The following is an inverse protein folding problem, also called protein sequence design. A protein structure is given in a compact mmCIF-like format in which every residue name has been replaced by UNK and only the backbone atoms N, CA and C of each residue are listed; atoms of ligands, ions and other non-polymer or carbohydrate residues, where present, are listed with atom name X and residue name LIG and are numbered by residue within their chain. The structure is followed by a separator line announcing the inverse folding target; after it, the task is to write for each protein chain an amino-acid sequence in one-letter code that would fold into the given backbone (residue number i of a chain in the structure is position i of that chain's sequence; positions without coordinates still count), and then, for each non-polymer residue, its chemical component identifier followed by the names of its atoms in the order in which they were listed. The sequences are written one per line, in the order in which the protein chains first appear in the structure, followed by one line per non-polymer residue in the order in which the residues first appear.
data_IF_047806885940
#
_entry.id   IF_047806885940
#
_cell.length_a   1.000
_cell.length_b   1.000
_cell.length_c   1.000
_cell.angle_alpha   90.00
_cell.angle_beta   90.00
_cell.angle_gamma   90.00
#
_symmetry.space_group_name_H-M   'P 1'
#
loop_
_entity.id
_entity.type
_entity.pdbx_description
1 polymer ?
#
# COMPACT_ATOMS: atom_id res chain seq x y z
N UNK A 1 -14.32 6.96 -19.30
CA UNK A 1 -13.82 6.32 -18.24
C UNK A 1 -14.57 6.56 -16.53
N UNK A 2 -14.23 8.17 -16.58
CA UNK A 2 -14.99 8.07 -15.41
C UNK A 2 -16.61 8.34 -15.34
N UNK A 3 -17.26 9.10 -16.53
CA UNK A 3 -18.38 9.68 -16.12
C UNK A 3 -19.32 8.31 -16.85
N UNK A 4 -18.33 7.51 -17.30
CA UNK A 4 -19.11 5.90 -18.10
C UNK A 4 -19.31 4.78 -16.60
N UNK A 5 -18.40 5.57 -14.85
CA UNK A 5 -18.51 4.72 -14.05
C UNK A 5 -17.67 3.27 -14.80
N UNK A 6 -17.06 3.07 -15.65
CA UNK A 6 -16.41 1.87 -15.99
C UNK A 6 -15.12 1.57 -15.39
N UNK A 7 -14.45 1.92 -14.07
CA UNK A 7 -13.95 1.12 -13.39
C UNK A 7 -14.73 1.38 -12.16
N UNK A 8 -15.57 1.67 -11.61
CA UNK A 8 -16.46 1.27 -10.33
C UNK A 8 -15.96 0.02 -9.62
N UNK A 9 -16.16 -0.77 -10.19
CA UNK A 9 -15.87 -2.40 -9.61
C UNK A 9 -14.56 -2.51 -9.20
N UNK A 10 -13.14 -2.15 -10.02
CA UNK A 10 -11.92 -2.21 -9.88
C UNK A 10 -12.00 -0.91 -8.70
N UNK A 11 -12.59 -0.22 -8.49
CA UNK A 11 -12.31 1.03 -7.26
C UNK A 11 -12.63 0.13 -6.17
N UNK A 12 -14.19 -0.34 -6.50
CA UNK A 12 -14.93 -1.31 -5.26
C UNK A 12 -14.13 -2.22 -4.58
N UNK A 13 -13.11 -3.21 -5.37
CA UNK A 13 -12.50 -4.11 -5.42
C UNK A 13 -11.02 -3.50 -4.65
N UNK A 14 -10.25 -2.46 -4.90
CA UNK A 14 -9.11 -1.98 -4.47
C UNK A 14 -9.50 -1.45 -3.05
N UNK A 15 -10.96 -1.03 -2.71
CA UNK A 15 -11.32 -0.72 -1.85
C UNK A 15 -11.15 -1.72 -0.37
N UNK A 16 -11.85 -2.97 -1.12
CA UNK A 16 -12.45 -3.80 0.10
C UNK A 16 -10.77 -4.82 0.26
N UNK A 17 -9.88 -4.79 -0.91
CA UNK A 17 -8.78 -5.37 -0.82
C UNK A 17 -7.90 -4.67 0.62
N UNK A 18 -7.63 -2.92 0.43
CA UNK A 18 -7.12 -2.62 1.41
C UNK A 18 -7.61 -2.61 2.96
N UNK A 19 -9.22 -2.73 3.08
CA UNK A 19 -9.56 -3.14 4.09
C UNK A 19 -9.61 -4.22 4.89
N UNK A 20 -9.24 -5.56 3.95
CA UNK A 20 -9.03 -6.71 4.37
C UNK A 20 -7.62 -7.03 4.72
N UNK A 21 -6.92 -6.21 4.17
CA UNK A 21 -5.54 -6.05 5.09
C UNK A 21 -4.88 -5.23 5.89
N UNK A 22 -6.46 -4.90 6.46
CA UNK A 22 -6.22 -3.84 7.49
C UNK A 22 -5.40 -2.27 7.60
N UNK A 23 -5.75 -2.11 6.19
CA UNK A 23 -5.15 -0.66 5.82
C UNK A 23 -6.40 0.47 6.58
N UNK A 24 -5.77 1.28 7.54
CA UNK A 24 -6.52 2.24 8.24
C UNK A 24 -6.51 3.95 7.76
N UNK A 25 -5.47 3.98 6.91
CA UNK A 25 -4.48 5.08 7.00
C UNK A 25 -3.73 5.28 5.49
N UNK A 26 -3.47 6.19 4.99
CA UNK A 26 -2.72 6.51 3.60
C UNK A 26 -1.19 6.95 3.67
N UNK A 27 -0.28 6.98 3.63
CA UNK A 27 0.20 5.44 3.03
C UNK A 27 0.66 4.59 4.18
N UNK A 28 0.21 3.31 3.53
CA UNK A 28 0.55 2.20 4.53
C UNK A 28 1.43 1.43 3.20
N UNK A 29 2.17 0.41 3.88
CA UNK A 29 3.05 -0.22 3.05
C UNK A 29 3.35 -1.62 3.68
N UNK A 30 3.23 -2.54 2.56
CA UNK A 30 3.58 -4.12 2.61
C UNK A 30 4.97 -4.45 2.49
N UNK A 31 5.98 -4.92 2.76
CA UNK A 31 6.99 -4.95 1.86
C UNK A 31 7.79 -6.76 2.99
N UNK A 32 7.81 -7.52 1.93
CA UNK A 32 7.46 -9.05 2.55
C UNK A 32 6.59 -9.46 3.26
N UNK A 33 5.44 -8.61 3.23
CA UNK A 33 4.59 -8.97 4.42
C UNK A 33 4.36 -8.43 5.88
N UNK A 34 5.46 -7.60 6.09
CA UNK A 34 5.83 -6.56 6.89
C UNK A 34 4.88 -5.22 6.70
N UNK A 35 4.02 -4.72 7.77
CA UNK A 35 2.75 -3.69 7.37
C UNK A 35 4.12 -2.24 8.03
N UNK A 36 4.03 -1.32 7.22
CA UNK A 36 5.01 -0.28 7.73
C UNK A 36 3.72 1.30 7.85
N UNK A 37 2.99 1.76 8.39
CA UNK A 37 1.73 2.86 8.34
C UNK A 37 2.64 3.99 8.70
N UNK A 38 1.88 5.30 7.86
CA UNK A 38 2.41 6.16 7.40
C UNK A 38 3.78 6.62 6.68
N UNK A 39 4.00 7.70 6.17
CA UNK A 39 4.77 8.02 5.11
C UNK A 39 6.14 8.38 5.52
N UNK A 40 6.82 7.50 4.84
CA UNK A 40 8.36 7.39 5.00
C UNK A 40 9.09 8.75 4.32
N UNK A 41 10.41 8.67 4.44
CA UNK A 41 11.15 9.55 3.94
C UNK A 41 11.87 8.61 2.69
N UNK A 42 11.95 9.14 1.56
CA UNK A 42 12.76 8.43 0.68
C UNK A 42 14.31 7.85 1.25
N UNK A 43 14.84 8.22 2.16
CA UNK A 43 16.55 7.62 2.65
C UNK A 43 15.59 6.48 3.65
N UNK A 44 14.53 6.90 4.72
CA UNK A 44 13.81 5.43 5.51
C UNK A 44 13.39 4.15 4.63
N UNK A 45 12.75 4.41 3.71
CA UNK A 45 12.37 3.52 2.92
C UNK A 45 13.74 2.94 2.39
N UNK A 46 14.88 3.62 1.76
CA UNK A 46 15.84 3.30 1.09
C UNK A 46 16.57 2.20 2.06
N UNK A 47 16.94 2.40 3.17
CA UNK A 47 17.84 2.39 4.27
C UNK A 47 17.23 0.64 4.90
N UNK A 48 15.35 0.54 5.11
CA UNK A 48 14.09 -0.32 5.20
C UNK A 48 14.39 -1.33 4.30
N UNK A 49 14.80 -0.99 2.77
CA UNK A 49 14.73 -1.82 1.28
C UNK A 49 16.23 -2.57 1.52
N UNK A 50 17.16 -2.33 2.01
CA UNK A 50 18.64 -2.40 2.14
C UNK A 50 18.51 -3.61 3.02
N UNK A 51 18.21 -3.52 4.15
CA UNK A 51 18.07 -4.32 5.40
C UNK A 51 17.26 -5.52 4.71
N UNK A 52 15.92 -5.52 4.41
CA UNK A 52 15.52 -6.87 3.70
C UNK A 52 16.17 -7.62 2.60
N UNK A 53 17.04 -7.02 2.00
CA UNK A 53 18.29 -7.94 0.74
C UNK A 53 18.85 -8.17 1.34
N UNK A 54 19.57 -7.27 2.58
CA UNK A 54 20.41 -8.14 3.36
C UNK A 54 20.53 -9.95 3.97
N UNK A 55 19.18 -10.07 3.55
CA UNK A 55 18.52 -11.65 4.04
C UNK A 55 18.78 -12.78 3.40
#
# INVERSE_FOLDING_TARGET
CLDSRAKAAQVQADLNAGRQAGVEGTPTWFLNGQKHVGAMSEGDLHNLLDSLLAR
#
